data_IF_556968530106
#
_entry.id   IF_556968530106
#
_cell.length_a   1.000
_cell.length_b   1.000
_cell.length_c   1.000
_cell.angle_alpha   90.00
_cell.angle_beta   90.00
_cell.angle_gamma   90.00
#
_symmetry.space_group_name_H-M   'P 1'
#
loop_
_entity.id
_entity.type
_entity.pdbx_description
1 polymer ?
#
# COMPACT_ATOMS: atom_id res chain seq x y z
N UNK A 1 17.95 -10.30 -8.01
CA UNK A 1 16.87 -10.03 -7.58
C UNK A 1 15.94 -11.14 -6.53
N UNK A 2 15.61 -11.32 -5.45
CA UNK A 2 15.41 -12.46 -4.74
C UNK A 2 13.47 -12.32 -5.20
N UNK A 3 13.03 -13.53 -5.05
CA UNK A 3 11.62 -13.91 -5.16
C UNK A 3 10.86 -13.08 -3.91
N UNK A 4 11.71 -12.76 -3.34
CA UNK A 4 10.20 -11.76 -1.77
C UNK A 4 10.53 -9.82 -2.33
N UNK A 5 11.40 -9.53 -3.37
CA UNK A 5 11.53 -8.49 -3.86
C UNK A 5 10.96 -8.12 -5.23
N UNK A 6 10.97 -9.41 -5.64
CA UNK A 6 9.90 -9.48 -7.30
C UNK A 6 8.45 -9.44 -6.69
N UNK A 7 8.30 -9.97 -5.78
CA UNK A 7 6.80 -10.25 -5.03
C UNK A 7 6.38 -8.62 -4.51
N UNK A 8 7.64 -8.01 -3.94
CA UNK A 8 7.16 -6.71 -3.77
C UNK A 8 6.57 -5.52 -5.00
N UNK A 9 7.44 -5.39 -5.67
CA UNK A 9 7.56 -5.08 -7.27
C UNK A 9 5.92 -5.06 -7.75
N UNK A 10 5.88 -6.49 -7.95
CA UNK A 10 4.45 -6.53 -8.33
C UNK A 10 3.14 -6.29 -7.76
N UNK A 11 3.47 -6.59 -6.07
CA UNK A 11 2.56 -5.97 -5.17
C UNK A 11 2.15 -4.95 -5.36
N UNK A 12 3.02 -3.78 -5.64
CA UNK A 12 3.01 -2.29 -5.57
C UNK A 12 2.69 -1.46 -6.38
N UNK A 13 3.20 -2.37 -7.75
CA UNK A 13 2.47 -2.33 -8.90
C UNK A 13 0.73 -2.32 -9.16
N UNK A 14 0.54 -3.33 -8.68
CA UNK A 14 -1.05 -4.04 -9.08
C UNK A 14 -1.82 -2.37 -7.82
N UNK A 15 -1.16 -2.18 -6.70
CA UNK A 15 -1.78 -1.46 -5.44
C UNK A 15 -1.72 0.48 -6.46
N UNK A 16 -1.03 0.16 -7.05
CA UNK A 16 -0.79 1.89 -7.76
C UNK A 16 -1.71 1.85 -8.73
N UNK A 17 -2.35 0.66 -9.40
CA UNK A 17 -3.16 0.41 -10.56
C UNK A 17 -4.31 0.71 -9.39
N UNK A 18 -4.98 0.35 -8.56
CA UNK A 18 -6.00 0.05 -8.08
C UNK A 18 -6.53 -0.84 -8.25
N UNK A 19 -5.71 -2.76 -8.97
CA UNK A 19 -5.98 -3.65 -9.40
C UNK A 19 -6.32 -4.43 -8.49
N UNK A 20 -7.91 -4.59 -7.68
CA UNK A 20 -7.81 -5.72 -6.40
C UNK A 20 -7.76 -7.10 -7.05
N UNK A 21 -7.59 -7.67 -8.11
CA UNK A 21 -7.48 -9.39 -8.45
C UNK A 21 -6.15 -9.29 -8.11
N UNK A 22 -5.51 -8.32 -8.96
CA UNK A 22 -4.01 -8.69 -9.16
C UNK A 22 -3.13 -8.51 -7.66
N UNK A 23 -3.93 -7.62 -6.59
CA UNK A 23 -3.16 -7.94 -5.52
C UNK A 23 -3.50 -8.79 -4.37
N UNK A 24 -4.90 -9.55 -4.85
CA UNK A 24 -5.42 -10.65 -3.81
C UNK A 24 -4.63 -11.89 -4.60
N UNK A 25 -4.09 -11.96 -5.85
CA UNK A 25 -3.65 -13.08 -6.15
C UNK A 25 -2.25 -13.49 -5.45
N UNK A 26 -1.43 -11.87 -5.02
CA UNK A 26 -0.39 -11.78 -4.09
C UNK A 26 -0.08 -12.21 -3.04
N UNK A 27 -1.35 -12.67 -2.09
CA UNK A 27 -1.73 -12.05 -0.93
C UNK A 27 -2.21 -13.70 -0.40
N UNK A 28 -2.18 -13.81 0.72
CA UNK A 28 -2.46 -15.01 1.33
C UNK A 28 -3.97 -14.82 1.49
N UNK A 29 -4.77 -15.49 1.68
CA UNK A 29 -6.67 -15.08 2.05
C UNK A 29 -6.96 -14.47 3.76
N UNK A 30 -6.19 -15.30 4.26
CA UNK A 30 -6.09 -14.31 5.71
C UNK A 30 -4.66 -13.11 6.06
N UNK A 31 -4.55 -12.76 4.58
CA UNK A 31 -3.19 -11.60 4.93
C UNK A 31 -3.72 -10.27 5.81
N UNK A 32 -2.81 -9.78 7.09
CA UNK A 32 -2.95 -8.80 8.02
C UNK A 32 -2.36 -7.74 7.92
N UNK A 33 -3.12 -6.84 7.55
CA UNK A 33 -2.16 -5.68 7.19
C UNK A 33 -2.78 -4.35 8.83
N UNK A 34 -1.68 -4.04 8.80
CA UNK A 34 -1.23 -3.07 9.88
C UNK A 34 -0.87 -1.81 9.61
N UNK A 35 -1.52 -0.20 9.75
CA UNK A 35 -0.91 0.98 10.06
C UNK A 35 -0.93 1.38 11.28
N UNK A 36 0.71 2.30 10.78
CA UNK A 36 1.24 2.55 12.66
C UNK A 36 0.70 1.54 13.70
N UNK A 37 0.62 0.40 13.86
CA UNK A 37 -0.20 -0.84 14.53
C UNK A 37 -1.40 -0.39 14.83
N UNK A 38 -2.12 -0.11 14.00
CA UNK A 38 -3.73 0.53 13.68
C UNK A 38 -4.10 -0.82 14.05
N UNK A 39 -5.67 -0.53 13.77
CA UNK A 39 -6.87 -1.38 13.49
C UNK A 39 -6.06 -2.62 12.15
N UNK A 40 -6.49 -4.23 12.54
CA UNK A 40 -5.93 -5.18 11.14
C UNK A 40 -7.15 -4.75 9.92
N UNK A 41 -6.42 -4.77 8.71
CA UNK A 41 -7.24 -4.74 7.61
C UNK A 41 -6.88 -6.43 6.87
N UNK A 42 -8.20 -6.62 6.87
CA UNK A 42 -7.99 -7.84 6.01
C UNK A 42 -7.81 -7.62 4.22
N UNK A 43 -7.95 -8.52 3.65
CA UNK A 43 -7.75 -8.69 2.29
C UNK A 43 -8.75 -7.80 1.38
N UNK A 44 -10.10 -7.72 1.76
CA UNK A 44 -10.87 -7.12 1.08
C UNK A 44 -10.90 -5.71 1.71
N UNK A 45 -10.81 -5.06 2.93
CA UNK A 45 -10.28 -3.97 3.15
C UNK A 45 -9.18 -3.69 2.55
N UNK A 46 -7.78 -4.24 2.03
CA UNK A 46 -6.59 -3.61 1.54
C UNK A 46 -7.24 -3.44 0.27
N UNK A 47 -7.71 -4.33 -0.70
CA UNK A 47 -8.04 -4.11 -1.72
C UNK A 47 -9.11 -2.92 -2.11
N UNK A 48 -10.04 -2.86 -1.04
CA UNK A 48 -11.06 -1.65 -1.00
C UNK A 48 -10.60 -0.43 -1.17
N UNK A 49 -9.36 -0.10 -0.45
CA UNK A 49 -8.61 1.24 0.13
C UNK A 49 -7.53 1.38 -0.95
N UNK A 50 -7.17 0.15 -1.82
CA UNK A 50 -6.17 0.60 -3.02
C UNK A 50 -7.18 1.08 -4.39
N UNK A 51 -8.69 0.43 -4.19
CA UNK A 51 -9.62 1.28 -5.44
C UNK A 51 -9.81 2.77 -4.94
N UNK A 52 -10.13 2.80 -3.75
CA UNK A 52 -10.78 4.06 -2.82
C UNK A 52 -9.71 4.92 -3.25
N UNK A 53 -8.41 5.06 -3.12
CA UNK A 53 -7.12 5.61 -3.40
C UNK A 53 -7.03 6.09 -4.50
N UNK A 54 -6.84 5.22 -5.77
CA UNK A 54 -7.32 5.51 -6.92
C UNK A 54 -8.24 6.30 -7.73
N UNK A 55 -9.08 5.99 -6.83
CA UNK A 55 -10.26 7.11 -7.39
C UNK A 55 -10.05 8.51 -6.75
N UNK A 56 -9.54 8.81 -5.69
CA UNK A 56 -9.20 10.31 -4.98
C UNK A 56 -8.33 10.55 -5.91
N UNK A 57 -7.08 9.88 -5.97
CA UNK A 57 -5.67 10.35 -6.53
C UNK A 57 -5.36 9.83 -7.69
N UNK A 58 -6.34 9.92 -9.20
CA UNK A 58 -6.00 9.14 -10.42
C UNK A 58 -4.41 8.96 -10.78
N UNK A 59 -3.63 9.86 -9.81
CA UNK A 59 -2.64 9.69 -10.42
C UNK A 59 -1.60 9.33 -9.43
N UNK A 60 -2.20 8.56 -8.34
CA UNK A 60 -1.74 8.14 -7.32
C UNK A 60 -0.35 7.03 -7.94
N UNK A 61 1.04 7.30 -7.37
CA UNK A 61 1.90 6.63 -7.31
C UNK A 61 3.07 6.42 -6.35
N UNK A 62 4.01 5.30 -6.36
CA UNK A 62 5.05 4.75 -5.55
C UNK A 62 6.23 5.35 -6.32
N UNK A 63 7.07 6.33 -5.36
CA UNK A 63 8.06 7.08 -6.01
C UNK A 63 9.47 6.51 -5.07
N UNK A 64 10.56 6.40 -5.64
CA UNK A 64 12.08 6.61 -4.85
C UNK A 64 12.08 4.67 -4.28
N UNK A 65 11.19 3.78 -4.67
CA UNK A 65 11.46 2.51 -3.87
C UNK A 65 12.71 2.12 -3.63
N UNK A 66 13.07 1.82 -2.20
CA UNK A 66 14.17 1.10 -1.96
C UNK A 66 13.51 0.09 -0.93
N UNK A 67 13.90 -1.37 -1.64
CA UNK A 67 13.67 -2.73 -0.92
C UNK A 67 14.36 -3.55 -0.69
N UNK A 68 14.17 -4.58 0.21
CA UNK A 68 15.31 -5.86 0.62
C UNK A 68 14.78 -6.35 0.94
N UNK A 69 15.29 -8.15 0.67
CA UNK A 69 14.95 -9.46 1.50
C UNK A 69 15.46 -9.41 2.52
N UNK A 70 14.47 -9.73 3.51
CA UNK A 70 14.51 -10.06 5.05
C UNK A 70 14.70 -11.12 5.33
N UNK A 71 14.88 -12.29 4.71
CA UNK A 71 14.51 -13.52 5.04
C UNK A 71 13.26 -13.92 5.53
N UNK A 72 12.27 -13.27 5.72
CA UNK A 72 11.27 -13.18 6.68
C UNK A 72 10.25 -12.82 5.15
N UNK A 73 10.25 -12.31 4.59
CA UNK A 73 9.54 -11.26 3.43
C UNK A 73 10.29 -10.22 2.84
N UNK A 74 9.91 -9.10 3.22
CA UNK A 74 10.62 -8.16 2.24
C UNK A 74 10.24 -6.57 3.61
N UNK A 75 11.76 -5.84 3.07
CA UNK A 75 11.09 -4.39 3.67
C UNK A 75 11.43 -3.36 2.32
N UNK A 76 10.50 -2.33 2.44
CA UNK A 76 10.41 -1.64 1.43
C UNK A 76 10.27 0.37 2.11
N UNK A 77 10.86 1.02 1.62
CA UNK A 77 10.52 2.33 1.84
C UNK A 77 10.36 2.60 0.65
N UNK A 78 9.43 3.99 0.31
CA UNK A 78 9.03 4.67 -0.79
C UNK A 78 8.24 5.80 -0.36
N UNK A 79 7.79 6.95 -1.18
CA UNK A 79 7.18 7.78 -0.87
C UNK A 79 5.80 7.87 -2.04
N UNK A 80 5.01 8.05 -1.03
CA UNK A 80 3.12 7.74 -1.57
C UNK A 80 3.10 8.82 -2.42
N UNK A 81 2.53 9.04 -3.66
CA UNK A 81 2.33 10.27 -4.12
C UNK A 81 0.98 10.70 -4.90
N UNK A 82 0.70 11.31 -4.93
CA UNK A 82 -0.27 12.14 -6.20
C UNK A 82 -1.26 13.38 -5.55
N UNK A 83 -2.37 13.51 -6.47
CA UNK A 83 -3.01 14.92 -6.45
C UNK A 83 -4.57 14.59 -6.45
N UNK A 84 -4.44 15.06 -5.56
CA UNK A 84 -6.58 15.34 -5.54
C UNK A 84 -7.63 16.32 -6.14
N UNK A 85 -8.53 15.83 -6.38
CA UNK A 85 -9.39 16.90 -7.02
C UNK A 85 -9.24 17.47 -6.55
N UNK A 86 -9.06 18.56 -5.52
CA UNK A 86 -8.85 20.12 -5.11
C UNK A 86 -7.87 20.47 -5.69
N UNK A 87 -6.93 19.93 -6.09
CA UNK A 87 -5.90 20.56 -7.01
C UNK A 87 -4.42 20.00 -5.69
N UNK A 88 -4.74 19.37 -4.49
CA UNK A 88 -3.91 19.11 -3.26
C UNK A 88 -2.78 18.48 -3.78
N UNK A 89 -1.41 18.60 -4.26
CA UNK A 89 -0.91 17.06 -3.99
C UNK A 89 -0.06 16.83 -2.48
N UNK A 90 0.09 15.47 -2.73
CA UNK A 90 0.41 15.10 -1.41
C UNK A 90 1.85 13.65 -1.64
N UNK A 91 2.56 14.20 -0.62
CA UNK A 91 3.55 13.36 -0.80
C UNK A 91 4.14 12.22 0.62
N UNK A 92 4.01 10.89 0.95
CA UNK A 92 4.13 10.25 2.42
C UNK A 92 5.27 9.59 2.28
N UNK A 93 5.55 9.98 3.18
CA UNK A 93 7.38 8.86 3.15
C UNK A 93 6.65 7.56 4.12
N UNK A 94 6.68 6.36 3.74
CA UNK A 94 6.19 4.98 4.10
C UNK A 94 7.51 4.03 3.96
N UNK A 95 7.49 3.40 5.41
CA UNK A 95 8.25 1.69 5.80
C UNK A 95 7.11 1.07 5.08
N UNK A 96 7.42 0.00 4.79
CA UNK A 96 6.49 -1.40 4.63
C UNK A 96 7.34 -2.58 5.05
N UNK A 97 7.08 -3.15 6.33
CA UNK A 97 7.46 -4.51 6.72
C UNK A 97 6.94 -5.77 6.37
N UNK A 98 7.06 -6.67 5.52
CA UNK A 98 5.98 -8.06 4.97
C UNK A 98 6.70 -8.43 5.19
N UNK A 99 5.65 -10.53 5.42
CA UNK A 99 6.25 -11.13 6.02
C UNK A 99 5.30 -12.11 4.92
N UNK A 100 6.02 -13.01 3.92
CA UNK A 100 6.09 -14.05 2.74
C UNK A 100 6.12 -15.09 3.26
N UNK A 101 4.82 -16.22 3.30
CA UNK A 101 5.02 -17.62 3.02
C UNK A 101 4.10 -18.32 2.10
N UNK A 102 4.72 -19.17 1.13
CA UNK A 102 4.35 -19.80 0.10
C UNK A 102 4.12 -18.58 -1.05
N UNK A 103 5.64 -18.23 -1.32
CA UNK A 103 5.33 -17.07 -2.38
C UNK A 103 3.94 -16.02 -2.04
N UNK A 104 3.30 -15.72 -1.57
CA UNK A 104 2.41 -15.00 -0.90
C UNK A 104 2.29 -13.88 0.52
N UNK A 105 1.74 -12.77 0.14
CA UNK A 105 2.41 -11.97 1.47
C UNK A 105 1.46 -12.23 2.38
N UNK A 106 1.87 -12.95 3.47
CA UNK A 106 0.94 -13.04 4.80
C UNK A 106 0.38 -11.58 6.11
N UNK A 107 1.23 -10.86 6.03
CA UNK A 107 1.12 -9.82 6.84
C UNK A 107 2.05 -8.31 6.01
N UNK A 108 1.99 -7.30 6.23
CA UNK A 108 2.41 -5.79 5.82
C UNK A 108 2.38 -4.90 7.33
N UNK A 109 3.23 -4.55 7.94
CA UNK A 109 3.25 -3.72 8.77
C UNK A 109 3.61 -2.27 8.25
N UNK A 110 2.76 -0.87 7.70
CA UNK A 110 3.17 0.24 7.24
C UNK A 110 3.35 1.01 8.29
N UNK A 111 4.38 1.83 8.36
CA UNK A 111 5.00 3.14 8.95
C UNK A 111 4.97 4.14 8.63
N UNK A 112 3.90 5.59 8.77
CA UNK A 112 3.84 6.37 7.97
C UNK A 112 3.64 7.60 8.79
N UNK A 113 4.00 8.73 8.53
CA UNK A 113 3.58 9.81 9.10
C UNK A 113 1.96 10.42 8.71
N UNK A 114 1.37 10.35 9.72
CA UNK A 114 0.04 10.88 9.59
C UNK A 114 -0.54 11.98 9.67
N UNK A 115 0.20 12.65 9.74
CA UNK A 115 0.24 14.17 9.38
C UNK A 115 0.61 14.82 8.11
N UNK A 116 1.79 14.22 7.52
CA UNK A 116 1.84 13.73 5.80
C UNK A 116 1.17 13.67 5.27
N UNK A 117 0.06 12.74 5.45
CA UNK A 117 -1.51 11.68 4.85
C UNK A 117 -2.06 12.24 5.34
N UNK A 118 -2.54 13.49 6.24
CA UNK A 118 -3.72 14.02 6.41
C UNK A 118 -4.42 14.48 4.86
N UNK A 119 -3.72 15.19 4.09
CA UNK A 119 -5.14 15.32 3.01
C UNK A 119 -5.55 14.12 2.25
N UNK A 120 -4.40 12.97 2.06
CA UNK A 120 -5.37 11.88 1.60
C UNK A 120 -6.21 11.47 2.25
N UNK A 121 -6.24 11.12 3.75
CA UNK A 121 -6.77 10.82 4.87
C UNK A 121 -8.25 11.40 5.12
N UNK A 122 -8.35 12.89 4.55
CA UNK A 122 -9.26 13.51 4.89
C UNK A 122 -10.32 12.71 3.32
N UNK A 123 -9.33 13.32 2.16
CA UNK A 123 -9.90 12.56 1.09
C UNK A 123 -10.84 11.16 0.93
N UNK A 124 -10.75 10.41 1.34
CA UNK A 124 -10.85 8.71 1.91
C UNK A 124 -11.79 9.16 2.75
N UNK A 125 -11.97 10.07 3.52
CA UNK A 125 -13.47 9.96 4.78
C UNK A 125 -14.45 11.15 4.28
N UNK A 126 -14.13 11.61 3.44
CA UNK A 126 -15.06 12.62 2.70
C UNK A 126 -16.20 12.02 2.27
N UNK A 127 -17.92 12.19 2.47
CA UNK A 127 -18.80 11.70 2.21
C UNK A 127 -18.93 11.48 0.16
N UNK A 128 -19.13 10.52 -0.40
CA UNK A 128 -18.94 10.61 -1.64
C UNK A 128 -20.39 11.50 -2.18
N UNK A 129 -20.34 12.59 -3.66
CA UNK A 129 -21.35 13.20 -3.53
C UNK A 129 -22.18 12.51 -4.77
#
# INVERSE_FOLDING_TARGET
MSLNTTLAESFFAASAAGDAAAMAALCSEDVAVRQNGGPTLGLAALTGLARAVKRVAPDFRYENPVRADTGLGFVEEHDVCGTLANGTAFRVAVCVVATVAGGRITSMHEYLDTAEAKPLLDALSAPRA
#
